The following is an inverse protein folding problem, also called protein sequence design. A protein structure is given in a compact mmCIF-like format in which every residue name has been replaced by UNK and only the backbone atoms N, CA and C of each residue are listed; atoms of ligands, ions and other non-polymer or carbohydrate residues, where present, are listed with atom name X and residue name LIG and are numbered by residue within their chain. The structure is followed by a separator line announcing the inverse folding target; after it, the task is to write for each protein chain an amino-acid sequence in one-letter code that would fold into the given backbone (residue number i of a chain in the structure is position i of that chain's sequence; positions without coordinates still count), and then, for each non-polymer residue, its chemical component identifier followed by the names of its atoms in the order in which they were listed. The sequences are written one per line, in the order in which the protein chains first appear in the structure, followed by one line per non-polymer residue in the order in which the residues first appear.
data_IF_529777265124
#
_entry.id   IF_529777265124
#
_cell.length_a   1.000
_cell.length_b   1.000
_cell.length_c   1.000
_cell.angle_alpha   90.00
_cell.angle_beta   90.00
_cell.angle_gamma   90.00
#
_symmetry.space_group_name_H-M   'P 1'
#
loop_
_entity.id
_entity.type
_entity.pdbx_description
1 polymer ?
#
# COMPACT_ATOMS: atom_id res chain seq x y z
N UNK A 1 4.57 5.73 8.04
CA UNK A 1 3.37 5.65 9.19
C UNK A 1 3.08 7.10 9.64
N UNK A 2 1.65 7.24 9.88
CA UNK A 2 0.94 8.35 10.23
C UNK A 2 1.73 8.85 11.29
N UNK A 3 2.04 10.56 11.36
CA UNK A 3 2.68 11.08 12.49
C UNK A 3 1.86 11.28 14.16
N UNK A 4 2.35 10.62 15.13
CA UNK A 4 1.28 11.05 15.94
C UNK A 4 0.71 12.32 16.07
N UNK A 5 -0.38 12.35 16.40
CA UNK A 5 -1.32 13.33 16.86
C UNK A 5 -1.05 14.25 18.13
N UNK A 6 -0.68 15.44 18.29
CA UNK A 6 -0.08 15.94 19.49
C UNK A 6 -1.25 15.90 20.46
N UNK A 7 -1.22 15.96 21.85
CA UNK A 7 -2.06 15.77 22.77
C UNK A 7 -2.67 16.87 22.86
N UNK A 8 -1.86 18.06 22.72
CA UNK A 8 -2.07 19.49 22.83
C UNK A 8 -3.66 20.23 21.49
N UNK A 9 -2.93 19.68 20.25
CA UNK A 9 -3.80 19.59 19.09
C UNK A 9 -5.05 19.37 19.36
N UNK A 10 -5.48 17.81 19.74
CA UNK A 10 -6.57 17.50 20.16
C UNK A 10 -7.58 18.21 21.37
N UNK A 11 -6.85 18.65 21.99
CA UNK A 11 -7.46 19.60 23.64
C UNK A 11 -7.97 20.78 22.85
N UNK A 12 -6.99 21.52 21.67
CA UNK A 12 -7.69 22.72 21.58
C UNK A 12 -8.32 22.59 20.61
N UNK A 13 -8.49 21.60 19.73
CA UNK A 13 -10.17 21.22 19.00
C UNK A 13 -11.17 20.96 19.79
N UNK A 14 -10.75 19.98 20.85
CA UNK A 14 -11.82 19.72 22.01
C UNK A 14 -12.78 21.57 22.20
N UNK A 15 -11.28 21.78 22.62
CA UNK A 15 -12.18 23.51 23.11
C UNK A 15 -12.82 24.30 22.32
N UNK A 16 -12.42 24.00 21.27
CA UNK A 16 -12.71 24.70 19.70
C UNK A 16 -14.48 24.42 19.50
N UNK A 17 -14.89 23.04 19.83
CA UNK A 17 -15.98 22.37 20.02
C UNK A 17 -16.73 22.85 21.07
N UNK A 18 -16.17 23.20 22.45
CA UNK A 18 -17.49 23.49 23.45
C UNK A 18 -17.63 24.70 23.15
N UNK A 19 -16.56 25.51 22.70
CA UNK A 19 -16.77 26.96 22.58
C UNK A 19 -18.05 27.56 21.73
N UNK A 20 -18.52 26.29 21.12
CA UNK A 20 -19.43 26.75 19.61
C UNK A 20 -20.45 26.37 20.01
N UNK A 21 -21.27 27.54 21.02
CA UNK A 21 -22.91 27.17 21.67
C UNK A 21 -23.83 26.80 20.76
N UNK A 22 -23.60 26.93 19.43
CA UNK A 22 -24.26 26.14 18.37
C UNK A 22 -24.10 24.39 18.09
N UNK A 23 -23.03 24.02 18.83
CA UNK A 23 -22.99 22.78 18.18
C UNK A 23 -23.72 22.19 18.94
N UNK A 24 -24.33 20.69 18.41
CA UNK A 24 -24.85 19.34 19.06
C UNK A 24 -24.25 18.95 20.09
N UNK A 25 -23.52 19.45 21.00
CA UNK A 25 -22.77 18.81 22.10
C UNK A 25 -23.58 17.72 23.32
N UNK A 26 -24.75 17.46 23.39
CA UNK A 26 -25.59 17.19 24.19
C UNK A 26 -26.08 16.30 23.77
N UNK A 27 -25.95 15.14 24.90
CA UNK A 27 -26.98 13.60 24.41
C UNK A 27 -27.78 14.00 25.03
N UNK A 28 -28.66 13.32 24.13
CA UNK A 28 -30.01 12.83 24.33
C UNK A 28 -30.67 11.41 25.32
N UNK A 29 -31.09 11.72 26.76
CA UNK A 29 -31.62 10.68 26.70
C UNK A 29 -32.60 9.18 26.17
N UNK A 30 -32.76 9.83 25.03
CA UNK A 30 -34.53 9.36 24.48
C UNK A 30 -33.75 9.77 23.23
N UNK A 31 -34.05 8.96 21.95
CA UNK A 31 -34.45 8.84 20.93
C UNK A 31 -35.37 9.67 20.45
N UNK A 32 -35.66 10.85 20.26
CA UNK A 32 -37.29 11.53 20.02
C UNK A 32 -37.57 11.90 18.25
N UNK A 33 -36.45 12.45 18.12
CA UNK A 33 -36.20 12.66 16.95
C UNK A 33 -34.73 12.68 16.24
N UNK A 34 -34.73 11.10 15.76
CA UNK A 34 -33.04 10.50 15.58
C UNK A 34 -32.70 11.48 14.10
N UNK A 35 -31.61 11.66 13.94
CA UNK A 35 -30.66 11.89 12.74
C UNK A 35 -30.78 10.71 11.66
N UNK A 36 -31.67 10.39 10.25
CA UNK A 36 -31.59 9.92 9.34
C UNK A 36 -30.98 8.88 9.27
N UNK A 37 -29.52 8.68 9.62
CA UNK A 37 -28.59 7.80 9.71
C UNK A 37 -28.41 6.91 10.54
N UNK A 38 -28.87 7.50 11.72
CA UNK A 38 -29.47 7.04 13.29
C UNK A 38 -30.57 5.86 12.88
N UNK A 39 -31.58 6.36 12.40
CA UNK A 39 -32.78 5.28 11.84
C UNK A 39 -32.20 4.69 11.09
N UNK A 40 -31.70 4.80 10.03
CA UNK A 40 -31.29 3.60 9.17
C UNK A 40 -30.43 3.03 9.61
N UNK A 41 -29.46 2.76 10.74
CA UNK A 41 -28.61 1.81 11.66
C UNK A 41 -29.74 1.20 12.26
N UNK A 42 -30.68 1.79 13.37
CA UNK A 42 -31.67 1.06 14.07
C UNK A 42 -32.08 -0.18 12.76
N UNK A 43 -32.64 0.67 11.81
CA UNK A 43 -33.71 -0.58 11.16
C UNK A 43 -32.25 -1.63 10.29
N UNK A 44 -31.30 -1.10 10.09
CA UNK A 44 -30.01 -2.28 9.45
C UNK A 44 -29.86 -3.21 10.49
N UNK A 45 -29.89 -2.64 11.94
CA UNK A 45 -29.39 -3.47 13.08
C UNK A 45 -30.64 -4.49 13.45
N UNK A 46 -31.80 -4.04 12.99
CA UNK A 46 -32.73 -5.23 13.32
C UNK A 46 -33.30 -5.61 12.54
N UNK A 47 -32.52 -5.97 11.06
CA UNK A 47 -33.23 -6.31 10.30
C UNK A 47 -32.31 -8.03 9.98
N UNK A 48 -31.64 -8.17 10.95
CA UNK A 48 -31.45 -9.68 11.28
C UNK A 48 -30.65 -10.13 12.65
N UNK A 49 -30.62 -11.09 13.14
CA UNK A 49 -30.18 -11.47 14.28
C UNK A 49 -28.36 -11.97 13.79
N UNK A 50 -27.94 -12.57 12.63
CA UNK A 50 -26.72 -12.31 12.14
C UNK A 50 -26.48 -11.34 12.18
N UNK A 51 -25.24 -10.55 12.22
CA UNK A 51 -24.50 -9.59 11.57
C UNK A 51 -24.19 -9.91 10.38
N UNK A 52 -23.77 -10.90 9.71
CA UNK A 52 -23.94 -11.30 8.05
C UNK A 52 -24.73 -10.81 7.08
N UNK A 53 -25.94 -11.33 7.47
CA UNK A 53 -27.02 -10.90 6.85
C UNK A 53 -28.32 -9.34 7.40
N UNK A 54 -27.50 -8.69 7.91
CA UNK A 54 -28.00 -7.45 8.12
C UNK A 54 -27.71 -6.92 6.30
N UNK A 55 -28.57 -6.11 5.78
CA UNK A 55 -28.77 -5.80 4.15
C UNK A 55 -28.81 -4.19 4.30
N UNK A 56 -27.97 -3.25 4.00
CA UNK A 56 -28.18 -1.53 4.16
C UNK A 56 -28.68 -1.69 2.66
N UNK A 57 -29.84 -1.37 2.27
CA UNK A 57 -30.68 -0.76 1.48
C UNK A 57 -30.17 0.37 0.64
N UNK A 58 -29.09 0.50 0.53
CA UNK A 58 -28.16 1.69 -0.56
C UNK A 58 -28.02 2.88 0.87
N UNK A 59 -29.21 2.75 1.68
CA UNK A 59 -28.97 3.71 2.73
C UNK A 59 -27.37 3.95 3.72
N UNK A 60 -27.00 4.83 4.12
CA UNK A 60 -25.98 5.53 4.55
C UNK A 60 -26.19 4.87 6.16
N UNK A 61 -25.07 3.90 6.84
CA UNK A 61 -25.82 2.97 8.20
C UNK A 61 -23.98 3.76 9.12
N UNK A 62 -24.30 3.66 10.38
CA UNK A 62 -23.01 3.58 11.23
C UNK A 62 -23.00 2.38 12.00
N UNK A 63 -22.11 1.92 11.57
CA UNK A 63 -21.78 0.14 11.53
C UNK A 63 -22.04 -0.16 13.15
N UNK A 64 -22.62 -1.46 13.69
CA UNK A 64 -22.97 -1.60 15.01
C UNK A 64 -22.59 -3.08 14.68
N UNK A 65 -21.51 -3.28 15.80
CA UNK A 65 -21.04 -4.93 15.94
C UNK A 65 -21.70 -5.20 18.03
N UNK A 66 -22.70 -4.90 18.17
CA UNK A 66 -23.14 -4.89 19.77
C UNK A 66 -24.14 -5.44 20.14
N UNK A 67 -24.37 -5.94 21.19
CA UNK A 67 -25.49 -6.62 21.32
C UNK A 67 -26.64 -6.11 21.47
N UNK A 68 -27.98 -6.62 21.67
CA UNK A 68 -29.15 -6.10 21.69
C UNK A 68 -29.49 -5.31 22.99
N UNK A 69 -29.08 -5.81 23.86
CA UNK A 69 -29.27 -5.14 25.25
C UNK A 69 -28.41 -3.65 24.94
N UNK A 70 -27.49 -3.71 24.36
CA UNK A 70 -26.57 -1.81 24.27
C UNK A 70 -26.81 -1.18 23.42
N UNK A 71 -28.15 -1.61 22.35
CA UNK A 71 -28.97 -0.84 21.45
C UNK A 71 -29.15 0.26 21.84
N UNK A 72 -30.31 0.64 22.69
CA UNK A 72 -30.58 2.13 22.85
C UNK A 72 -29.56 2.81 23.21
N UNK A 73 -28.53 2.52 24.09
CA UNK A 73 -27.57 3.34 24.50
C UNK A 73 -26.41 3.88 23.20
N UNK A 74 -26.32 2.81 22.28
CA UNK A 74 -25.02 3.21 21.28
C UNK A 74 -26.14 3.94 20.30
N UNK A 75 -27.47 4.03 19.95
CA UNK A 75 -27.88 4.87 19.10
C UNK A 75 -28.12 6.26 19.37
N UNK A 76 -28.27 6.63 20.75
CA UNK A 76 -27.92 8.02 21.05
C UNK A 76 -26.76 8.37 21.29
N UNK A 77 -25.44 7.47 21.41
CA UNK A 77 -23.82 7.59 21.07
C UNK A 77 -24.20 7.90 19.52
N UNK A 78 -24.64 7.21 18.54
CA UNK A 78 -24.58 7.64 17.50
C UNK A 78 -25.29 8.29 16.81
N UNK A 79 -26.13 9.20 17.57
CA UNK A 79 -27.37 10.32 17.29
C UNK A 79 -26.56 11.31 17.10
N UNK A 80 -26.02 11.39 18.34
CA UNK A 80 -24.86 12.85 18.63
C UNK A 80 -24.06 12.47 17.81
N UNK A 81 -22.80 12.07 17.44
CA UNK A 81 -21.65 11.85 16.38
C UNK A 81 -22.24 12.30 14.94
N UNK A 82 -23.07 11.67 14.53
CA UNK A 82 -23.17 11.82 13.14
C UNK A 82 -24.00 13.58 13.15
N UNK A 83 -24.75 13.68 13.89
CA UNK A 83 -25.04 15.34 13.97
C UNK A 83 -24.40 16.07 14.20
N UNK A 84 -22.94 15.67 15.24
CA UNK A 84 -21.98 16.61 15.76
C UNK A 84 -20.85 16.74 14.22
N UNK A 85 -20.57 15.32 13.48
CA UNK A 85 -19.78 15.41 12.28
C UNK A 85 -20.57 16.37 11.58
N UNK A 86 -21.90 16.36 10.90
CA UNK A 86 -22.17 16.98 9.55
C UNK A 86 -22.80 18.48 10.33
N UNK A 87 -23.14 18.84 11.69
CA UNK A 87 -22.83 20.44 12.18
C UNK A 87 -21.04 20.76 11.60
N UNK A 88 -20.15 20.13 11.51
CA UNK A 88 -18.71 20.39 11.75
C UNK A 88 -18.28 20.38 9.91
N UNK A 89 -19.22 20.10 9.28
CA UNK A 89 -19.14 20.25 7.89
C UNK A 89 -18.56 19.37 7.22
N UNK A 90 -18.55 17.91 7.92
CA UNK A 90 -18.57 16.38 7.08
C UNK A 90 -19.02 15.74 6.57
N UNK A 91 -19.02 14.61 5.55
CA UNK A 91 -20.37 14.60 4.78
C UNK A 91 -20.21 12.64 5.42
N UNK A 92 -21.17 12.30 5.73
CA UNK A 92 -20.87 10.94 5.04
C UNK A 92 -21.59 10.32 3.80
N UNK A 93 -20.61 8.88 4.01
CA UNK A 93 -21.08 8.81 2.38
C UNK A 93 -20.34 7.21 2.06
N UNK A 94 -20.73 6.86 0.81
CA UNK A 94 -20.19 5.40 0.72
C UNK A 94 -18.89 5.34 -0.06
N UNK A 95 -17.57 4.54 0.42
CA UNK A 95 -16.28 4.26 -0.42
C UNK A 95 -16.39 3.43 -1.57
N UNK A 96 -15.56 3.39 -2.52
CA UNK A 96 -15.52 3.05 -3.51
C UNK A 96 -16.25 1.16 -3.58
N UNK A 97 -15.66 0.57 -2.43
CA UNK A 97 -16.22 -0.42 -2.27
C UNK A 97 -17.64 -0.53 -1.58
N UNK A 98 -18.17 0.21 -1.38
CA UNK A 98 -19.57 0.20 -1.07
C UNK A 98 -20.12 0.93 0.48
N UNK A 99 -18.43 0.61 1.23
CA UNK A 99 -18.83 0.33 2.89
C UNK A 99 -19.05 2.02 3.33
N UNK A 100 -19.82 2.32 4.42
CA UNK A 100 -20.01 3.53 5.18
C UNK A 100 -18.94 3.77 5.79
N UNK A 101 -18.35 6.09 5.09
CA UNK A 101 -17.28 6.38 5.94
C UNK A 101 -17.73 7.74 5.63
N UNK A 102 -16.64 8.50 6.59
CA UNK A 102 -17.04 10.07 6.65
C UNK A 102 -15.94 10.71 5.77
N UNK A 103 -16.36 11.60 5.07
CA UNK A 103 -15.47 12.07 4.17
C UNK A 103 -15.35 13.70 5.07
N UNK A 104 -13.44 13.45 4.96
CA UNK A 104 -12.92 14.73 5.75
C UNK A 104 -11.81 14.59 5.65
N UNK A 105 -11.50 16.20 5.30
CA UNK A 105 -10.16 16.63 4.48
C UNK A 105 -9.58 15.89 3.47
N UNK A 106 -10.47 15.31 2.92
CA UNK A 106 -10.92 14.69 1.22
C UNK A 106 -10.04 13.03 1.36
N UNK A 107 -10.11 12.55 2.65
CA UNK A 107 -10.16 11.47 2.92
C UNK A 107 -11.47 10.50 3.63
N UNK A 108 -11.46 9.33 3.51
CA UNK A 108 -12.28 8.07 3.81
C UNK A 108 -12.19 7.82 4.83
N UNK A 109 -12.89 8.12 6.21
CA UNK A 109 -12.63 7.71 7.28
C UNK A 109 -14.06 6.99 8.29
N UNK A 110 -13.42 5.67 8.06
CA UNK A 110 -14.01 4.46 8.63
C UNK A 110 -14.38 4.77 10.18
N UNK A 111 -15.68 4.65 10.70
CA UNK A 111 -16.12 4.68 11.57
C UNK A 111 -17.31 3.41 12.41
N UNK A 112 -16.93 2.64 13.75
CA UNK A 112 -17.85 1.74 14.08
C UNK A 112 -17.80 2.09 15.43
N UNK A 113 -18.55 0.99 15.84
CA UNK A 113 -18.85 0.92 17.48
C UNK A 113 -19.61 -0.93 17.58
N UNK A 114 -18.30 -1.18 18.36
CA UNK A 114 -18.49 -3.16 19.21
C UNK A 114 -18.61 -2.97 20.29
N UNK A 115 -19.17 -4.00 20.92
CA UNK A 115 -18.81 -4.39 22.39
C UNK A 115 -17.40 -5.20 22.31
N UNK A 116 -16.49 -4.98 23.62
CA UNK A 116 -15.28 -5.44 23.48
C UNK A 116 -15.74 -6.83 24.70
N UNK A 117 -15.00 -7.65 24.10
CA UNK A 117 -14.92 -9.26 24.63
C UNK A 117 -14.11 -9.66 25.19
N UNK A 118 -14.10 -10.21 26.33
CA UNK A 118 -13.34 -11.55 27.08
C UNK A 118 -13.20 -12.66 27.20
N UNK A 119 -12.06 -13.02 26.73
CA UNK A 119 -11.92 -14.34 26.90
C UNK A 119 -11.71 -15.13 28.34
N UNK A 120 -12.39 -15.90 28.73
CA UNK A 120 -13.12 -16.09 29.93
C UNK A 120 -12.62 -18.07 29.75
N UNK A 121 -11.76 -18.40 30.47
CA UNK A 121 -11.23 -19.93 30.82
C UNK A 121 -12.87 -20.74 31.55
N UNK A 122 -13.02 -22.02 29.64
CA UNK A 122 -13.88 -22.70 30.15
C UNK A 122 -13.50 -24.02 30.58
N UNK A 123 -13.42 -24.28 31.96
CA UNK A 123 -13.06 -25.41 32.98
C UNK A 123 -14.07 -27.02 32.27
N UNK A 124 -15.14 -26.46 31.65
CA UNK A 124 -16.20 -28.05 31.67
C UNK A 124 -15.54 -29.10 31.02
N UNK A 125 -14.27 -29.35 30.56
CA UNK A 125 -13.55 -29.94 29.13
C UNK A 125 -12.42 -31.07 29.44
N UNK A 126 -11.96 -31.87 29.19
CA UNK A 126 -11.03 -32.48 29.60
C UNK A 126 -9.47 -31.59 29.24
N UNK A 127 -9.64 -30.52 28.40
CA UNK A 127 -9.19 -29.56 27.88
C UNK A 127 -9.03 -28.36 28.00
N UNK A 128 -8.10 -27.45 28.90
CA UNK A 128 -8.33 -25.95 28.83
C UNK A 128 -8.85 -25.22 27.52
N UNK A 129 -10.23 -24.80 27.86
CA UNK A 129 -10.12 -23.75 26.60
C UNK A 129 -10.72 -22.55 26.96
N UNK A 130 -10.93 -21.66 25.77
CA UNK A 130 -11.54 -20.38 26.16
C UNK A 130 -12.46 -19.70 25.79
N UNK A 131 -13.59 -19.88 26.02
CA UNK A 131 -15.17 -19.17 25.74
C UNK A 131 -14.87 -17.39 25.46
N UNK A 132 -15.33 -17.09 24.69
CA UNK A 132 -15.66 -15.68 24.25
C UNK A 132 -16.42 -15.14 24.59
N UNK A 133 -16.79 -14.06 25.94
CA UNK A 133 -17.74 -13.67 26.43
C UNK A 133 -17.61 -12.48 25.94
N UNK A 134 -19.07 -11.75 25.70
CA UNK A 134 -18.93 -10.09 24.94
C UNK A 134 -19.75 -9.48 26.35
N UNK A 135 -19.04 -8.40 26.42
CA UNK A 135 -18.88 -7.51 27.71
C UNK A 135 -19.84 -6.47 27.43
N UNK A 136 -20.67 -5.86 28.44
CA UNK A 136 -20.94 -4.45 28.35
C UNK A 136 -20.18 -2.94 27.47
N UNK A 137 -19.14 -3.29 27.81
CA UNK A 137 -18.08 -2.44 27.61
C UNK A 137 -18.10 -1.60 25.81
N UNK A 138 -18.91 -0.62 25.30
CA UNK A 138 -18.54 -0.11 24.64
C UNK A 138 -17.15 0.56 24.02
N UNK A 139 -16.92 0.33 22.53
CA UNK A 139 -15.93 0.70 21.59
C UNK A 139 -16.30 1.44 20.63
N UNK A 140 -16.07 2.55 20.03
CA UNK A 140 -15.76 3.51 18.96
C UNK A 140 -15.08 3.43 18.41
N UNK A 141 -14.42 3.39 17.27
CA UNK A 141 -13.36 2.73 16.91
C UNK A 141 -13.10 3.27 15.45
N UNK A 142 -12.34 4.37 14.91
CA UNK A 142 -11.77 4.52 13.68
C UNK A 142 -10.86 4.09 12.88
N UNK A 143 -10.63 4.23 11.58
CA UNK A 143 -9.83 3.96 10.40
C UNK A 143 -9.62 4.67 9.68
N UNK A 144 -8.42 4.51 8.79
CA UNK A 144 -8.79 4.58 7.69
C UNK A 144 -8.58 3.21 6.48
N UNK A 145 -7.22 2.46 7.50
CA UNK A 145 -6.70 1.20 6.96
C UNK A 145 -7.04 0.47 8.20
N UNK A 146 -6.93 -1.27 7.54
CA UNK A 146 -6.74 -2.15 8.80
C UNK A 146 -6.09 -1.84 10.04
N UNK A 147 -4.48 -1.09 9.62
CA UNK A 147 -3.50 -0.73 10.79
C UNK A 147 -3.49 0.56 11.29
N UNK A 148 -3.94 1.92 11.31
CA UNK A 148 -4.17 2.49 11.81
C UNK A 148 -5.15 3.45 12.71
N UNK A 149 -5.79 2.01 13.09
CA UNK A 149 -6.64 2.02 14.09
C UNK A 149 -7.01 2.28 15.10
N UNK A 150 -7.67 3.49 15.71
CA UNK A 150 -7.96 4.68 16.88
C UNK A 150 -9.10 3.85 17.73
N UNK A 151 -9.39 4.07 19.17
CA UNK A 151 -10.42 2.79 19.90
C UNK A 151 -10.42 4.13 20.80
N UNK A 152 -11.84 4.33 21.49
CA UNK A 152 -12.46 4.58 22.70
C UNK A 152 -13.29 3.85 23.16
N UNK A 153 -13.37 3.64 24.32
CA UNK A 153 -14.09 2.83 24.94
C UNK A 153 -14.29 2.77 26.50
N UNK A 154 -15.37 2.52 26.68
CA UNK A 154 -15.88 2.31 28.47
C UNK A 154 -14.82 2.27 29.05
N UNK A 155 -14.68 2.56 30.19
CA UNK A 155 -13.66 2.50 31.30
C UNK A 155 -14.39 2.34 32.61
N UNK A 156 -14.27 1.64 33.69
CA UNK A 156 -14.96 1.89 35.41
C UNK A 156 -14.89 3.44 35.61
N UNK A 157 -14.32 4.48 34.83
CA UNK A 157 -14.05 5.69 35.49
C UNK A 157 -15.00 6.92 35.04
N UNK A 158 -14.82 6.44 33.51
CA UNK A 158 -15.36 7.08 32.49
C UNK A 158 -16.04 6.74 31.39
N UNK A 159 -17.51 6.75 30.91
CA UNK A 159 -18.33 6.13 29.70
C UNK A 159 -18.04 6.93 28.56
N UNK A 160 -18.03 6.20 27.61
CA UNK A 160 -17.69 7.16 26.13
C UNK A 160 -18.54 7.74 26.08
N UNK A 161 -19.69 8.40 26.38
CA UNK A 161 -20.37 9.70 26.56
C UNK A 161 -19.88 10.85 26.57
N UNK A 162 -18.68 10.18 28.02
CA UNK A 162 -17.69 11.74 28.17
C UNK A 162 -17.00 12.40 26.95
N UNK A 163 -16.38 11.10 25.90
CA UNK A 163 -15.46 11.04 25.12
C UNK A 163 -15.80 11.60 23.34
N UNK A 164 -17.37 11.28 23.37
CA UNK A 164 -17.42 12.03 22.04
C UNK A 164 -17.12 13.22 21.16
N UNK A 165 -16.87 13.86 22.17
CA UNK A 165 -16.06 15.42 21.63
C UNK A 165 -15.06 14.93 21.50
N UNK A 166 -14.37 14.66 22.19
CA UNK A 166 -12.57 14.05 21.92
C UNK A 166 -12.94 12.82 20.61
N UNK A 167 -13.38 12.21 20.31
CA UNK A 167 -13.73 10.97 19.21
C UNK A 167 -13.81 12.32 17.86
N UNK A 168 -14.55 13.17 18.16
CA UNK A 168 -14.65 14.01 16.80
C UNK A 168 -13.24 15.09 16.66
N UNK A 169 -13.07 15.28 17.70
CA UNK A 169 -12.21 16.51 17.23
C UNK A 169 -10.60 15.41 17.19
N UNK A 170 -10.57 14.21 17.87
CA UNK A 170 -9.52 13.49 17.46
C UNK A 170 -9.54 13.03 15.11
N UNK A 171 -10.61 12.79 14.93
CA UNK A 171 -11.13 12.13 14.08
C UNK A 171 -11.04 13.30 12.73
N UNK A 172 -11.05 14.49 12.85
CA UNK A 172 -10.66 15.29 12.44
C UNK A 172 -9.21 15.75 11.85
N UNK A 173 -8.74 15.63 13.11
CA UNK A 173 -7.20 15.50 13.26
C UNK A 173 -6.65 14.74 12.55
N UNK A 174 -7.00 13.36 12.73
CA UNK A 174 -7.15 12.12 11.99
C UNK A 174 -6.50 12.03 9.97
N UNK A 175 -7.91 12.58 10.11
CA UNK A 175 -8.18 13.29 8.57
C UNK A 175 -6.92 13.85 8.09
N UNK A 176 -6.52 14.94 8.68
CA UNK A 176 -5.99 16.17 8.11
C UNK A 176 -4.14 15.64 7.97
N UNK A 177 -4.02 14.94 9.09
CA UNK A 177 -2.65 14.04 8.98
C UNK A 177 -2.37 13.03 7.92
N UNK A 178 -3.34 12.27 7.86
CA UNK A 178 -3.69 11.60 6.96
C UNK A 178 -3.40 12.11 5.28
N UNK A 179 -4.21 13.44 5.15
CA UNK A 179 -3.76 13.91 4.31
C UNK A 179 -3.00 14.44 3.68
N UNK A 180 -2.00 14.73 4.98
CA UNK A 180 -0.70 15.36 4.65
C UNK A 180 0.67 14.18 4.74
N UNK A 181 0.27 12.83 5.04
CA UNK A 181 1.11 11.79 4.66
C UNK A 181 1.03 10.98 3.81
N UNK A 182 -0.11 10.84 3.10
CA UNK A 182 -0.52 10.65 1.76
C UNK A 182 0.21 11.79 0.22
N UNK A 183 -0.26 12.92 0.91
CA UNK A 183 0.61 14.07 -0.10
C UNK A 183 2.39 13.66 -0.02
N UNK A 184 3.00 13.32 1.08
CA UNK A 184 4.30 13.13 1.16
C UNK A 184 4.93 11.85 0.49
N UNK A 185 3.70 11.13 0.75
CA UNK A 185 4.31 9.44 0.19
C UNK A 185 4.03 9.72 -1.60
N UNK A 186 3.12 10.29 -2.10
CA UNK A 186 2.82 10.59 -3.55
C UNK A 186 4.44 11.56 -3.93
N UNK A 187 4.36 11.94 -3.36
CA UNK A 187 5.68 12.81 -3.97
C UNK A 187 6.95 12.19 -3.67
N UNK A 188 7.40 11.45 -2.78
CA UNK A 188 8.53 10.33 -2.62
C UNK A 188 8.25 9.78 -3.83
N UNK A 189 7.41 9.06 -4.18
CA UNK A 189 7.08 7.83 -5.15
C UNK A 189 7.26 8.20 -6.21
N UNK A 190 6.84 9.66 -6.59
CA UNK A 190 7.51 10.41 -7.50
C UNK A 190 8.66 10.32 -7.96
N UNK A 191 9.83 10.97 -6.98
CA UNK A 191 10.89 10.98 -6.47
C UNK A 191 11.84 9.56 -6.74
N UNK A 192 10.91 8.56 -6.19
CA UNK A 192 11.68 7.39 -6.23
C UNK A 192 11.77 6.99 -8.12
N UNK A 193 10.41 7.42 -8.92
CA UNK A 193 10.11 6.68 -9.86
C UNK A 193 11.30 7.55 -10.94
N UNK A 194 11.53 8.78 -10.48
CA UNK A 194 12.69 9.59 -10.94
C UNK A 194 13.66 9.15 -11.14
N UNK A 195 14.17 8.40 -9.91
CA UNK A 195 15.41 8.18 -9.38
C UNK A 195 15.75 6.54 -10.11
N UNK A 196 14.76 5.75 -10.24
CA UNK A 196 14.75 4.74 -10.94
C UNK A 196 15.61 4.51 -12.22
N UNK A 197 14.45 5.53 -12.79
CA UNK A 197 14.73 5.63 -14.60
C UNK A 197 16.04 5.84 -14.95
N UNK A 198 16.63 6.81 -14.21
CA UNK A 198 18.18 7.24 -14.36
C UNK A 198 18.82 6.83 -14.20
N UNK A 199 18.77 5.45 -13.07
CA UNK A 199 19.54 4.41 -12.62
C UNK A 199 19.22 3.51 -13.87
N UNK A 200 18.12 2.93 -14.35
CA UNK A 200 17.99 2.27 -15.22
C UNK A 200 18.81 2.79 -16.67
N UNK A 201 18.71 3.71 -17.31
CA UNK A 201 19.07 4.16 -18.39
C UNK A 201 20.85 4.48 -18.14
N UNK A 202 21.43 4.41 -16.89
CA UNK A 202 23.06 4.16 -16.81
C UNK A 202 23.67 2.86 -16.79
N UNK A 203 22.51 2.11 -16.54
CA UNK A 203 22.76 0.60 -16.55
C UNK A 203 22.80 0.04 -18.15
N UNK A 204 21.53 0.69 -18.69
CA UNK A 204 21.31 0.18 -20.07
C UNK A 204 22.54 0.54 -20.75
N UNK A 205 23.17 2.10 -20.46
CA UNK A 205 24.54 3.06 -21.14
C UNK A 205 25.44 2.16 -20.65
N UNK A 206 25.63 1.49 -19.67
CA UNK A 206 26.53 0.45 -18.86
C UNK A 206 26.86 -1.15 -19.55
N UNK A 207 25.85 -1.59 -20.29
CA UNK A 207 25.76 -2.65 -20.52
C UNK A 207 26.03 -2.63 -22.00
N UNK A 208 25.40 -1.53 -22.91
CA UNK A 208 25.76 -1.20 -24.11
C UNK A 208 27.41 -0.97 -24.73
N UNK A 209 27.96 -0.60 -23.28
CA UNK A 209 29.62 0.40 -23.48
C UNK A 209 30.18 -1.72 -23.31
N UNK A 210 29.96 -2.53 -22.06
CA UNK A 210 30.07 -3.13 -21.91
C UNK A 210 29.90 -4.87 -23.11
N UNK A 211 29.02 -4.56 -24.18
CA UNK A 211 29.40 -5.59 -24.89
C UNK A 211 29.87 -4.80 -26.31
N UNK A 212 30.11 -3.22 -26.01
CA UNK A 212 30.95 -2.93 -27.56
C UNK A 212 32.45 -3.10 -26.90
N UNK A 213 32.68 -3.11 -25.83
CA UNK A 213 34.17 -3.79 -25.36
C UNK A 213 34.75 -5.35 -25.34
N UNK A 214 33.56 -6.19 -24.89
CA UNK A 214 33.38 -7.74 -25.62
C UNK A 214 33.58 -8.26 -27.31
N UNK A 215 33.20 -7.56 -27.58
CA UNK A 215 32.71 -7.16 -29.05
C UNK A 215 34.31 -6.87 -29.46
N UNK A 216 34.54 -5.99 -29.16
CA UNK A 216 36.03 -5.30 -29.14
C UNK A 216 37.36 -6.42 -29.31
N UNK A 217 37.61 -6.87 -28.32
CA UNK A 217 38.42 -8.16 -27.33
C UNK A 217 37.87 -8.93 -28.30
N UNK A 218 36.86 -9.62 -28.64
CA UNK A 218 36.73 -10.97 -29.90
C UNK A 218 36.99 -10.30 -31.03
N UNK A 219 37.07 -9.09 -31.27
CA UNK A 219 37.49 -8.81 -32.99
C UNK A 219 38.82 -9.05 -32.98
N UNK A 220 39.57 -8.15 -31.51
CA UNK A 220 40.95 -8.06 -31.59
C UNK A 220 41.64 -9.39 -31.38
N UNK A 221 41.59 -10.68 -30.81
CA UNK A 221 41.98 -11.48 -30.99
C UNK A 221 41.69 -12.64 -32.08
N UNK A 222 40.78 -12.32 -32.47
CA UNK A 222 40.37 -12.92 -33.85
C UNK A 222 41.39 -12.39 -35.15
N UNK A 223 41.48 -11.14 -35.01
CA UNK A 223 42.53 -10.55 -35.56
C UNK A 223 43.66 -11.49 -35.71
N UNK A 224 44.18 -11.05 -34.09
CA UNK A 224 45.87 -11.84 -34.14
C UNK A 224 45.64 -13.10 -34.42
N UNK A 225 44.80 -13.72 -34.23
CA UNK A 225 44.53 -14.77 -34.99
C UNK A 225 45.09 -15.48 -36.15
N UNK A 226 44.10 -14.38 -36.77
CA UNK A 226 44.12 -14.60 -38.38
C UNK A 226 45.54 -14.12 -38.85
N UNK A 227 46.24 -13.44 -38.26
CA UNK A 227 47.53 -12.47 -38.90
C UNK A 227 48.74 -13.84 -38.27
N UNK A 228 48.63 -14.46 -37.23
CA UNK A 228 49.32 -15.82 -36.87
C UNK A 228 49.11 -16.22 -37.70
N UNK A 229 48.37 -17.06 -38.33
CA UNK A 229 48.12 -18.38 -39.04
C UNK A 229 48.25 -17.63 -40.56
N UNK A 230 47.90 -16.32 -41.60
CA UNK A 230 48.65 -15.83 -42.71
C UNK A 230 50.31 -16.23 -42.74
N UNK A 231 50.74 -15.50 -41.34
CA UNK A 231 52.29 -15.47 -41.35
C UNK A 231 53.37 -17.19 -41.63
N UNK A 232 52.16 -17.86 -40.59
CA UNK A 232 52.81 -19.22 -40.62
C UNK A 232 52.74 -19.53 -42.27
N UNK A 233 51.09 -19.29 -43.09
CA UNK A 233 51.14 -20.05 -44.08
C UNK A 233 51.90 -19.52 -44.99
N UNK A 234 52.18 -17.97 -44.73
CA UNK A 234 53.21 -17.41 -45.94
C UNK A 234 54.63 -17.94 -46.02
N UNK A 235 54.95 -18.04 -44.61
CA UNK A 235 56.96 -18.41 -44.44
C UNK A 235 56.90 -19.79 -44.87
N UNK A 236 55.84 -20.73 -44.32
CA UNK A 236 55.94 -22.32 -45.11
C UNK A 236 56.00 -21.97 -46.30
N UNK A 237 54.89 -21.75 -47.17
CA UNK A 237 54.81 -21.64 -48.22
C UNK A 237 56.41 -21.16 -49.06
N UNK A 238 57.11 -20.16 -48.71
CA UNK A 238 58.63 -19.57 -48.63
C UNK A 238 59.44 -20.50 -48.72
N UNK A 239 59.46 -21.29 -47.55
CA UNK A 239 60.02 -22.70 -47.53
C UNK A 239 60.10 -23.22 -48.46
N UNK A 240 58.87 -24.31 -48.45
CA UNK A 240 58.25 -25.16 -49.66
C UNK A 240 58.88 -24.83 -50.67
N UNK A 241 58.58 -23.42 -51.29
CA UNK A 241 59.29 -23.43 -52.27
C UNK A 241 60.89 -23.33 -52.71
N UNK A 242 61.39 -22.43 -51.63
CA UNK A 242 63.00 -22.62 -51.47
C UNK A 242 63.90 -23.75 -51.70
N UNK A 243 63.34 -25.04 -51.26
CA UNK A 243 63.60 -26.60 -51.00
C UNK A 243 63.27 -27.26 -52.47
N UNK A 244 62.19 -26.77 -53.17
CA UNK A 244 61.48 -27.20 -54.65
C UNK A 244 60.45 -28.57 -54.30
N UNK A 245 60.10 -28.01 -52.51
CA UNK A 245 58.93 -28.98 -51.75
C UNK A 245 57.31 -28.89 -52.44
N UNK A 246 57.15 -27.29 -52.92
CA UNK A 246 55.80 -27.00 -53.14
C UNK A 246 55.31 -27.69 -54.75
N UNK A 247 54.39 -29.09 -53.56
CA UNK A 247 53.61 -29.60 -54.96
C UNK A 247 52.48 -29.22 -54.69
N UNK A 248 51.25 -29.97 -55.33
CA UNK A 248 49.84 -29.94 -55.83
C UNK A 248 49.23 -29.87 -54.38
N UNK A 249 49.62 -30.85 -53.60
CA UNK A 249 49.19 -31.31 -52.35
C UNK A 249 49.31 -29.96 -51.30
N UNK A 250 50.49 -29.10 -51.01
CA UNK A 250 50.92 -27.87 -50.23
C UNK A 250 50.04 -26.81 -51.16
N UNK A 251 49.83 -26.81 -52.31
CA UNK A 251 48.85 -25.42 -52.80
C UNK A 251 47.72 -25.52 -52.29
N UNK A 252 47.30 -26.35 -52.39
CA UNK A 252 46.03 -26.96 -52.11
C UNK A 252 45.32 -26.67 -50.01
N UNK A 253 46.59 -27.58 -49.83
CA UNK A 253 46.45 -26.72 -48.36
C UNK A 253 46.69 -25.46 -48.26
N UNK A 254 47.72 -24.47 -48.83
CA UNK A 254 48.21 -23.16 -48.91
C UNK A 254 46.88 -22.29 -49.14
N UNK A 255 46.25 -22.54 -49.85
CA UNK A 255 44.74 -21.91 -51.12
C UNK A 255 43.98 -22.01 -49.43
N UNK A 256 43.26 -23.23 -48.98
CA UNK A 256 42.62 -23.40 -48.24
C UNK A 256 42.68 -23.14 -46.91
N UNK A 257 44.12 -22.83 -46.59
CA UNK A 257 43.99 -21.80 -45.02
C UNK A 257 43.96 -20.38 -45.25
N UNK A 258 43.98 -19.77 -46.54
CA UNK A 258 44.08 -18.51 -46.81
C UNK A 258 42.66 -18.11 -46.59
N UNK A 259 41.96 -18.82 -47.41
CA UNK A 259 40.38 -18.71 -47.25
C UNK A 259 40.18 -18.81 -45.38
N UNK A 260 40.53 -19.81 -44.68
CA UNK A 260 39.96 -19.93 -43.28
C UNK A 260 40.54 -18.52 -42.61
N UNK A 261 41.67 -18.06 -43.19
CA UNK A 261 42.71 -16.90 -42.74
C UNK A 261 41.71 -16.01 -42.99
N UNK A 262 40.93 -15.74 -44.23
CA UNK A 262 40.13 -14.67 -44.87
C UNK A 262 38.61 -14.77 -43.65
N UNK A 263 38.28 -15.74 -44.15
CA UNK A 263 36.42 -15.99 -42.94
C UNK A 263 37.29 -15.38 -41.07
N UNK A 264 37.99 -15.33 -40.83
CA UNK A 264 38.65 -15.43 -39.38
C UNK A 264 38.69 -13.94 -38.99
N UNK A 265 39.57 -13.22 -40.20
CA UNK A 265 39.86 -12.38 -40.26
C UNK A 265 38.49 -10.99 -39.81
N UNK A 266 38.20 -10.46 -38.82
CA UNK A 266 36.77 -9.53 -39.11
C UNK A 266 37.07 -8.34 -39.60
N UNK A 267 38.58 -7.69 -39.97
CA UNK A 267 38.56 -6.89 -41.16
C UNK A 267 37.83 -7.00 -42.25
N UNK A 268 38.34 -8.11 -42.75
CA UNK A 268 37.88 -8.98 -44.00
C UNK A 268 36.63 -9.55 -44.16
N UNK A 269 36.20 -10.04 -42.97
CA UNK A 269 34.33 -10.24 -43.31
C UNK A 269 33.64 -9.28 -43.06
N UNK A 270 34.03 -8.27 -42.76
CA UNK A 270 33.06 -6.87 -42.92
C UNK A 270 32.99 -5.73 -44.10
N UNK A 271 33.64 -6.59 -45.38
CA UNK A 271 33.79 -6.11 -46.39
C UNK A 271 32.74 -6.51 -47.50
N UNK A 272 31.98 -7.17 -47.81
CA UNK A 272 30.86 -8.01 -48.50
C UNK A 272 29.49 -7.25 -47.71
#
# INVERSE_FOLDING_TARGET
MLTAIPKQEVEDRIKAIECDKKAPISISKRLTSPHEITANTKNWFESSNHYWERKSKDNIVFHLSIDKKSLSRALNIVDLLVKLFEYRGHLFTKDINGHDVILMSGREIHISMRNIGKYQDNDNGSYRSRDFVMTDVLCVQIYEDTWNRKEWKDTSYSPLEEKLIRVVAYTELFAEYSREYHLQLEERWRKDAIIRELEQEKKREIEKEQEKLNQLIIDAESYDRAKKMENYLTERKAYLESNNLFDEEEKQYFEWGIEKVARLNPILVNRN
#
